data_IF_344074781293
#
_entry.id   IF_344074781293
#
_cell.length_a   1.000
_cell.length_b   1.000
_cell.length_c   1.000
_cell.angle_alpha   90.00
_cell.angle_beta   90.00
_cell.angle_gamma   90.00
#
_symmetry.space_group_name_H-M   'P 1'
#
loop_
_entity.id
_entity.type
_entity.pdbx_description
1 polymer ?
#
# COMPACT_ATOMS: atom_id res chain seq x y z
N UNK A 1 -11.26 -15.53 5.82
CA UNK A 1 -10.36 -15.33 5.65
C UNK A 1 -10.10 -13.52 5.88
N UNK A 2 -9.11 -13.35 6.71
CA UNK A 2 -7.99 -12.13 7.72
C UNK A 2 -7.85 -11.17 6.50
N UNK A 3 -8.62 -9.56 6.44
CA UNK A 3 -7.71 -8.93 6.11
C UNK A 3 -7.90 -7.41 7.04
N UNK A 4 -7.16 -6.61 6.28
CA UNK A 4 -7.00 -5.32 7.08
C UNK A 4 -7.33 -4.30 5.96
N UNK A 5 -7.97 -2.69 6.91
CA UNK A 5 -9.05 -2.31 6.39
C UNK A 5 -8.48 -1.10 6.74
N UNK A 6 -8.07 -0.14 5.94
CA UNK A 6 -7.73 1.24 6.46
C UNK A 6 -8.05 2.45 5.35
N UNK A 7 -7.76 3.89 5.95
CA UNK A 7 -8.33 5.04 5.40
C UNK A 7 -7.21 5.59 5.25
N UNK A 8 -7.34 6.41 3.65
CA UNK A 8 -5.55 7.10 3.82
C UNK A 8 -6.13 8.56 4.12
N UNK A 9 -5.50 9.17 3.53
CA UNK A 9 -5.72 10.87 3.88
C UNK A 9 -6.92 11.65 3.93
N UNK A 10 -7.64 11.41 2.55
CA UNK A 10 -8.68 11.77 1.94
C UNK A 10 -9.87 10.55 1.96
N UNK A 11 -9.69 9.45 3.09
CA UNK A 11 -10.90 8.83 3.57
C UNK A 11 -11.26 7.54 2.80
N UNK A 12 -10.12 7.56 1.71
CA UNK A 12 -10.21 6.43 0.74
C UNK A 12 -10.15 5.07 1.33
N UNK A 13 -10.99 4.20 1.20
CA UNK A 13 -11.05 2.94 1.96
C UNK A 13 -9.96 1.69 1.10
N UNK A 14 -9.34 1.00 1.27
CA UNK A 14 -8.28 0.51 1.01
C UNK A 14 -8.07 -1.14 1.69
N UNK A 15 -7.80 -2.25 0.65
CA UNK A 15 -7.39 -3.51 2.28
C UNK A 15 -6.51 -4.33 1.30
N UNK A 16 -5.83 -4.95 2.43
CA UNK A 16 -4.76 -6.20 2.24
C UNK A 16 -5.47 -6.92 2.88
N UNK A 17 -5.27 -7.89 1.26
CA UNK A 17 -5.72 -9.73 2.34
C UNK A 17 -4.32 -10.08 2.97
N UNK A 18 -4.73 -11.15 3.97
CA UNK A 18 -3.47 -12.11 4.68
C UNK A 18 -2.53 -12.49 3.54
N UNK A 19 -3.33 -12.98 2.42
CA UNK A 19 -2.60 -13.49 1.58
C UNK A 19 -1.39 -13.03 1.17
N UNK A 20 -1.79 -11.81 0.53
CA UNK A 20 -1.22 -10.55 -0.25
C UNK A 20 -0.14 -10.53 1.06
N UNK A 21 -0.63 -10.13 1.86
CA UNK A 21 1.00 -9.64 3.05
C UNK A 21 1.70 -11.17 2.75
N UNK A 22 1.66 -12.44 3.18
CA UNK A 22 2.04 -13.52 2.85
C UNK A 22 3.28 -13.13 1.57
N UNK A 23 2.55 -13.16 0.21
CA UNK A 23 3.02 -12.62 -0.71
C UNK A 23 3.72 -11.96 -0.68
N UNK A 24 3.81 -10.09 -0.84
CA UNK A 24 4.53 -9.54 -0.18
C UNK A 24 6.09 -9.75 0.87
N UNK A 25 5.59 -10.41 1.75
CA UNK A 25 7.04 -10.62 2.87
C UNK A 25 8.16 -11.79 2.23
N UNK A 26 7.39 -12.73 1.44
CA UNK A 26 8.00 -13.68 0.95
C UNK A 26 8.97 -13.11 -0.38
N UNK A 27 8.45 -12.04 -1.22
CA UNK A 27 9.35 -11.74 -2.01
C UNK A 27 10.26 -10.10 -1.51
N UNK A 28 9.40 -9.58 -0.74
CA UNK A 28 10.36 -8.54 -0.02
C UNK A 28 10.18 -8.77 1.59
N UNK A 29 11.27 -9.63 1.88
CA UNK A 29 11.44 -9.50 3.19
C UNK A 29 11.80 -8.82 4.27
N UNK A 30 12.67 -7.16 3.59
CA UNK A 30 12.63 -6.30 3.86
C UNK A 30 11.51 -5.79 4.94
N UNK A 31 10.24 -6.34 4.22
CA UNK A 31 8.94 -5.33 5.35
C UNK A 31 8.17 -6.70 6.32
N UNK A 32 9.28 -7.80 6.38
CA UNK A 32 8.46 -8.76 7.58
C UNK A 32 8.94 -8.54 8.95
N UNK A 33 7.56 -8.09 9.73
CA UNK A 33 7.25 -7.54 10.52
C UNK A 33 7.35 -6.01 10.50
N UNK A 34 6.95 -5.58 9.71
CA UNK A 34 6.53 -3.63 9.36
C UNK A 34 4.91 -4.13 8.54
N UNK A 35 4.45 -5.07 9.30
CA UNK A 35 2.67 -4.97 8.90
C UNK A 35 2.43 -3.46 9.31
N UNK A 36 2.35 -3.02 10.55
CA UNK A 36 1.63 -1.42 11.30
C UNK A 36 2.26 -0.45 10.58
N UNK A 37 3.20 -0.56 10.15
CA UNK A 37 4.11 0.28 9.13
C UNK A 37 4.02 0.30 7.69
N UNK A 38 3.89 -0.45 6.87
CA UNK A 38 2.74 -0.27 5.84
C UNK A 38 1.40 0.10 5.67
N UNK A 39 1.07 -0.36 6.78
CA UNK A 39 -1.05 0.14 6.67
C UNK A 39 -0.21 2.12 7.55
N UNK A 40 0.25 1.89 7.98
CA UNK A 40 0.58 3.46 8.58
C UNK A 40 0.94 4.46 7.26
N UNK A 41 1.70 3.43 6.07
CA UNK A 41 2.12 4.18 4.76
C UNK A 41 1.28 4.44 4.45
N UNK A 42 -0.31 3.73 3.77
CA UNK A 42 -1.09 3.82 3.52
C UNK A 42 -2.42 4.91 4.13
N UNK A 43 -1.95 5.02 5.68
CA UNK A 43 -2.76 6.14 6.45
C UNK A 43 -2.42 7.46 6.08
N UNK A 44 -0.97 7.58 6.02
CA UNK A 44 -0.36 8.72 6.33
C UNK A 44 0.72 9.17 4.67
N UNK A 45 0.43 8.27 4.18
CA UNK A 45 1.94 8.43 3.43
C UNK A 45 1.26 9.44 2.46
N UNK A 46 2.18 10.50 1.61
CA UNK A 46 1.97 10.62 0.41
C UNK A 46 1.40 9.58 -1.11
N UNK A 47 0.69 10.43 -1.78
CA UNK A 47 -0.01 9.29 -3.03
C UNK A 47 0.86 9.51 -4.12
N UNK A 48 1.01 9.10 -4.85
CA UNK A 48 1.44 9.49 -7.20
C UNK A 48 0.79 8.30 -7.61
N UNK A 49 0.30 8.62 -8.68
CA UNK A 49 -0.49 8.32 -9.69
C UNK A 49 0.54 7.87 -10.65
N UNK A 50 0.45 6.57 -11.14
CA UNK A 50 1.68 5.58 -11.79
C UNK A 50 1.45 6.10 -13.39
N UNK A 51 2.02 6.58 -13.72
CA UNK A 51 2.30 7.11 -15.47
C UNK A 51 1.33 5.56 -16.73
N UNK A 52 1.66 4.85 -16.13
CA UNK A 52 1.71 3.79 -17.18
C UNK A 52 -0.02 2.98 -16.57
N UNK A 53 -0.23 2.77 -15.46
CA UNK A 53 -1.81 2.50 -15.45
C UNK A 53 -2.62 3.54 -14.12
N UNK A 54 -3.09 4.41 -14.54
CA UNK A 54 -3.98 5.69 -14.01
C UNK A 54 -4.35 4.58 -13.22
N UNK A 55 -4.90 3.75 -12.85
CA UNK A 55 -5.77 2.80 -11.84
C UNK A 55 -4.97 2.49 -10.74
N UNK A 56 -3.84 2.53 -10.55
CA UNK A 56 -2.71 2.06 -9.78
C UNK A 56 -1.99 3.64 -9.35
N UNK A 57 -2.30 4.37 -7.63
CA UNK A 57 -1.20 4.65 -6.96
C UNK A 57 -0.25 4.17 -6.24
N UNK A 58 0.57 4.64 -6.28
CA UNK A 58 1.82 4.06 -4.57
C UNK A 58 1.76 5.28 -4.04
N UNK A 59 1.96 4.48 -2.39
CA UNK A 59 1.64 5.62 -1.52
C UNK A 59 3.53 5.31 -1.16
N UNK A 60 3.68 6.41 -0.28
CA UNK A 60 5.42 5.99 0.50
C UNK A 60 5.38 7.19 1.51
N UNK A 61 6.22 6.71 2.24
CA UNK A 61 6.16 7.25 3.75
C UNK A 61 7.68 6.72 3.98
N UNK A 62 8.47 7.58 4.98
CA UNK A 62 9.75 7.28 5.47
C UNK A 62 9.41 6.17 6.47
N UNK A 63 9.99 5.56 6.73
CA UNK A 63 10.35 4.34 7.59
C UNK A 63 12.13 4.20 8.86
N UNK A 64 11.32 4.48 9.72
CA UNK A 64 13.06 4.55 10.48
C UNK A 64 13.28 3.03 10.98
N UNK A 65 12.50 2.37 10.76
CA UNK A 65 12.64 1.10 11.35
C UNK A 65 13.17 -0.07 10.62
N UNK A 66 13.32 0.69 9.67
CA UNK A 66 13.74 -0.59 8.24
C UNK A 66 15.23 -0.93 8.40
N UNK A 67 15.05 -1.86 8.18
CA UNK A 67 17.04 -2.15 7.75
C UNK A 67 17.65 -1.37 6.86
N UNK A 68 18.86 -0.54 7.06
CA UNK A 68 19.29 -0.21 6.24
C UNK A 68 19.68 -1.44 4.83
N UNK A 69 20.04 -0.78 3.76
CA UNK A 69 19.70 0.36 3.19
C UNK A 69 17.84 1.05 2.82
N UNK A 70 17.08 0.30 3.46
CA UNK A 70 15.76 0.93 3.14
C UNK A 70 15.14 1.91 4.10
N UNK A 71 14.85 3.08 3.83
CA UNK A 71 14.92 4.29 4.45
C UNK A 71 13.23 4.66 3.91
N UNK A 72 12.61 4.03 3.10
CA UNK A 72 11.06 4.19 2.49
C UNK A 72 10.04 3.15 2.37
N UNK A 73 8.85 2.94 2.52
CA UNK A 73 7.68 1.80 2.66
C UNK A 73 7.32 2.56 1.50
N UNK A 74 7.13 1.78 0.01
CA UNK A 74 6.12 1.90 -1.16
C UNK A 74 5.18 0.80 -0.98
N UNK A 75 3.95 1.64 -1.28
CA UNK A 75 2.93 0.43 -1.38
C UNK A 75 1.94 0.58 -2.54
N UNK A 76 1.56 0.00 -3.63
CA UNK A 76 1.28 0.01 -4.60
C UNK A 76 -0.62 -0.60 -4.51
N UNK A 77 -1.45 0.49 -4.60
CA UNK A 77 -2.65 0.31 -4.79
C UNK A 77 -3.37 0.10 -5.81
N UNK A 78 -4.17 -0.71 -5.93
CA UNK A 78 -5.45 -0.78 -7.51
C UNK A 78 -6.43 -0.39 -6.89
N UNK A 79 -6.90 0.79 -7.45
CA UNK A 79 -8.22 1.36 -7.34
C UNK A 79 -9.04 1.11 -8.54
N UNK A 80 -10.62 0.27 -8.14
CA UNK A 80 -11.20 -0.32 -9.01
C UNK A 80 -12.68 0.22 -8.68
N UNK A 81 -13.79 -0.42 -9.32
CA UNK A 81 -14.61 -0.44 -8.95
C UNK A 81 -15.59 -1.74 -9.30
N UNK A 82 -16.63 -1.78 -8.53
CA UNK A 82 -17.07 -3.44 -8.76
C UNK A 82 -19.20 -3.45 -8.65
N UNK A 83 -19.38 -3.74 -9.68
CA UNK A 83 -20.65 -3.56 -9.51
C UNK A 83 -21.45 -4.07 -8.67
N UNK A 84 -22.24 -3.58 -7.31
CA UNK A 84 -23.04 -4.45 -6.68
C UNK A 84 -24.19 -4.98 -6.75
N UNK A 85 -25.01 -5.85 -6.04
CA UNK A 85 -26.08 -6.50 -6.76
C UNK A 85 -27.46 -5.87 -6.88
N UNK A 86 -27.40 -4.60 -6.26
CA UNK A 86 -28.44 -3.35 -6.66
C UNK A 86 -28.26 -2.81 -7.85
N UNK A 87 -27.14 -2.67 -8.17
CA UNK A 87 -26.63 -1.77 -9.52
C UNK A 87 -26.05 -1.05 -9.85
N UNK A 88 -25.48 -0.51 -8.34
CA UNK A 88 -24.54 0.48 -7.97
C UNK A 88 -23.03 0.12 -8.45
N UNK A 89 -22.39 1.03 -8.48
CA UNK A 89 -21.09 0.91 -8.44
C UNK A 89 -20.51 1.55 -7.16
N UNK A 90 -19.46 0.33 -6.69
CA UNK A 90 -18.74 0.94 -5.34
C UNK A 90 -17.55 0.70 -5.40
N UNK A 91 -16.60 0.97 -5.08
CA UNK A 91 -14.81 1.19 -4.99
C UNK A 91 -15.05 0.09 -4.39
N UNK A 92 -13.52 -0.22 -4.70
CA UNK A 92 -12.70 -1.74 -4.59
C UNK A 92 -11.41 -1.55 -5.01
N UNK A 93 -10.87 -0.69 -3.59
CA UNK A 93 -9.20 -0.50 -3.82
C UNK A 93 -8.77 -1.92 -2.72
N UNK A 94 -7.08 -1.83 -3.33
CA UNK A 94 -6.75 -3.19 -2.65
C UNK A 94 -5.63 -2.93 -2.68
N UNK A 95 -4.93 -3.52 -1.77
CA UNK A 95 -3.04 -3.48 -1.91
C UNK A 95 -2.36 -4.49 -2.90
N UNK A 96 -1.86 -4.04 -4.00
CA UNK A 96 -1.16 -5.05 -4.99
C UNK A 96 0.17 -5.59 -4.52
N UNK A 97 0.78 -4.48 -3.98
CA UNK A 97 2.33 -5.23 -3.67
C UNK A 97 2.67 -3.82 -2.72
N UNK A 98 4.02 -4.07 -2.04
CA UNK A 98 4.31 -3.19 -1.04
C UNK A 98 6.04 -4.05 -0.96
N UNK A 99 7.28 -2.54 -0.87
CA UNK A 99 8.87 -2.74 -0.62
C UNK A 99 8.99 -1.38 0.03
N UNK A 100 10.86 -1.90 0.25
CA UNK A 100 11.26 -1.55 0.84
C UNK A 100 12.18 -0.55 -0.12
N UNK A 101 12.34 0.68 -0.19
CA UNK A 101 13.15 1.40 -0.91
C UNK A 101 14.18 2.69 -0.36
N UNK A 102 15.31 2.41 -0.33
CA UNK A 102 16.19 3.90 -0.22
C UNK A 102 15.81 4.98 -1.32
N UNK A 103 15.95 6.18 -0.42
CA UNK A 103 14.99 7.38 -1.60
C UNK A 103 16.46 8.54 -0.66
N UNK A 104 17.69 8.76 -1.24
CA UNK A 104 18.61 9.84 -0.77
C UNK A 104 17.75 11.14 -0.45
N UNK A 105 18.46 11.88 0.47
CA UNK A 105 18.16 12.62 1.15
C UNK A 105 18.83 13.79 0.28
N UNK A 106 17.88 14.87 -0.44
CA UNK A 106 18.58 16.55 -1.17
C UNK A 106 19.34 16.82 0.13
N UNK A 107 20.54 17.33 0.10
CA UNK A 107 21.80 17.94 0.88
C UNK A 107 21.20 19.28 0.29
#
# INVERSE_FOLDING_TARGET
MQRWVVRDRDGREIYMTEERWKHITTRHGELDGHLDDVLDTLRWGKRRQDKRDPQTYTYYRRCKSLTAPYDHIIVAVAFRFHESTDGTTVPNNFVVSAWGKHIPSKS
#
